data_IF_883713737898
#
_entry.id   IF_883713737898
#
_cell.length_a   1.000
_cell.length_b   1.000
_cell.length_c   1.000
_cell.angle_alpha   90.00
_cell.angle_beta   90.00
_cell.angle_gamma   90.00
#
_symmetry.space_group_name_H-M   'P 1'
#
loop_
_entity.id
_entity.type
_entity.pdbx_description
1 polymer ?
#
# COMPACT_ATOMS: atom_id res chain seq x y z
N UNK A 1 0.08 -25.54 14.66
CA UNK A 1 1.07 -24.72 15.07
C UNK A 1 2.38 -25.99 15.47
N UNK A 2 2.76 -25.90 14.05
CA UNK A 2 3.81 -26.77 13.67
C UNK A 2 5.25 -26.17 13.09
N UNK A 3 4.58 -25.33 11.82
CA UNK A 3 5.47 -25.07 10.71
C UNK A 3 6.88 -23.60 10.76
N UNK A 4 6.54 -23.19 11.76
CA UNK A 4 7.20 -22.09 12.46
C UNK A 4 8.55 -22.50 13.42
N UNK A 5 8.09 -23.35 14.19
CA UNK A 5 9.43 -23.97 15.32
C UNK A 5 10.36 -24.45 14.30
N UNK A 6 10.13 -24.84 13.28
CA UNK A 6 11.46 -25.29 13.07
C UNK A 6 11.96 -24.66 11.46
N UNK A 7 11.46 -23.16 11.68
CA UNK A 7 12.67 -22.17 10.45
C UNK A 7 13.94 -21.79 11.24
N UNK A 8 14.69 -22.66 10.13
CA UNK A 8 16.42 -22.33 9.82
C UNK A 8 17.11 -22.48 8.68
N UNK A 9 18.20 -22.20 8.47
CA UNK A 9 18.74 -22.04 6.97
C UNK A 9 18.54 -22.92 6.14
N UNK A 10 17.93 -24.26 6.27
CA UNK A 10 18.19 -25.00 4.83
C UNK A 10 16.58 -24.58 4.38
N UNK A 11 15.56 -23.95 5.27
CA UNK A 11 14.32 -23.92 4.87
C UNK A 11 13.84 -22.72 5.23
N UNK A 12 14.11 -21.65 5.48
CA UNK A 12 14.64 -20.33 5.75
C UNK A 12 14.02 -19.96 4.16
N UNK A 13 14.72 -20.05 3.14
CA UNK A 13 14.68 -20.05 1.56
C UNK A 13 12.94 -19.65 0.82
N UNK A 14 12.60 -21.03 1.32
CA UNK A 14 11.42 -22.11 0.95
C UNK A 14 10.45 -21.28 1.80
N UNK A 15 10.30 -20.87 2.83
CA UNK A 15 9.32 -20.28 3.57
C UNK A 15 9.25 -18.99 3.33
N UNK A 16 10.15 -18.23 2.85
CA UNK A 16 9.90 -16.83 2.64
C UNK A 16 9.24 -16.95 1.28
N UNK A 17 9.79 -17.76 0.08
CA UNK A 17 9.27 -17.69 -0.75
C UNK A 17 7.88 -18.24 -1.19
N UNK A 18 7.61 -19.22 -0.28
CA UNK A 18 5.69 -19.92 0.39
C UNK A 18 5.00 -18.58 0.25
N UNK A 19 5.67 -17.99 1.47
CA UNK A 19 4.88 -16.73 2.03
C UNK A 19 4.36 -15.63 1.21
N UNK A 20 5.80 -15.09 0.24
CA UNK A 20 5.57 -14.01 -0.77
C UNK A 20 4.67 -14.82 -1.70
N UNK A 21 5.00 -15.98 -2.02
CA UNK A 21 3.42 -16.12 -3.42
C UNK A 21 2.36 -16.61 -2.98
N UNK A 22 1.98 -16.80 -1.18
CA UNK A 22 0.35 -16.75 -1.20
C UNK A 22 0.15 -15.71 -0.75
N UNK A 23 0.66 -14.80 -0.36
CA UNK A 23 0.25 -12.94 -0.51
C UNK A 23 -0.14 -12.65 -2.55
N UNK A 24 0.93 -12.69 -3.18
CA UNK A 24 0.79 -12.60 -4.67
C UNK A 24 -0.97 -13.79 -5.02
N UNK A 25 -1.49 -14.67 -4.62
CA UNK A 25 -1.97 -15.63 -4.72
C UNK A 25 -3.38 -14.94 -4.45
N UNK A 26 -3.14 -13.98 -3.36
CA UNK A 26 -4.39 -13.51 -2.40
C UNK A 26 -5.01 -12.24 -3.36
N UNK A 27 -4.13 -11.68 -4.00
CA UNK A 27 -3.85 -10.28 -4.42
C UNK A 27 -4.79 -10.79 -5.84
N UNK A 28 -4.36 -11.73 -6.46
CA UNK A 28 -4.45 -12.28 -8.03
C UNK A 28 -5.89 -12.93 -8.15
N UNK A 29 -6.56 -13.28 -7.16
CA UNK A 29 -7.85 -13.21 -6.58
C UNK A 29 -8.98 -11.94 -7.41
N UNK A 30 -7.90 -11.09 -7.37
CA UNK A 30 -9.00 -9.69 -7.09
C UNK A 30 -9.58 -9.65 -6.22
N UNK A 31 -10.33 -8.10 -6.10
CA UNK A 31 -11.26 -7.84 -5.86
C UNK A 31 -12.67 -8.59 -5.11
N UNK A 32 -13.22 -7.99 -4.13
CA UNK A 32 -14.77 -8.99 -3.96
C UNK A 32 -15.79 -7.73 -3.48
N UNK A 33 -16.70 -8.17 -3.14
CA UNK A 33 -17.43 -6.51 -2.91
C UNK A 33 -17.42 -6.29 -1.29
N UNK A 34 -17.13 -5.43 -0.64
CA UNK A 34 -17.23 -5.02 0.72
C UNK A 34 -15.64 -5.22 0.70
N UNK A 35 -14.38 -5.10 0.20
CA UNK A 35 -12.98 -5.78 0.66
C UNK A 35 -12.42 -4.90 0.23
N UNK A 36 -11.61 -4.01 1.49
CA UNK A 36 -10.84 -2.92 1.71
C UNK A 36 -9.68 -3.26 1.70
N UNK A 37 -9.23 -4.40 0.86
CA UNK A 37 -7.45 -5.06 1.25
C UNK A 37 -7.01 -5.55 2.44
N UNK A 38 -7.45 -4.43 3.25
CA UNK A 38 -6.22 -4.04 4.49
C UNK A 38 -7.24 -4.67 5.30
N UNK A 39 -8.77 -4.65 5.68
CA UNK A 39 -9.68 -5.38 6.43
C UNK A 39 -9.78 -6.77 6.32
N UNK A 40 -10.13 -7.77 7.42
CA UNK A 40 -10.88 -8.91 6.83
C UNK A 40 -12.22 -8.95 6.73
N UNK A 41 -12.42 -9.81 5.65
CA UNK A 41 -13.88 -9.86 5.05
C UNK A 41 -14.05 -11.52 6.15
N UNK A 42 -15.40 -11.73 6.16
CA UNK A 42 -15.67 -12.76 6.77
C UNK A 42 -15.14 -14.48 5.64
N UNK A 43 -14.26 -15.40 6.49
CA UNK A 43 -13.86 -16.57 6.00
C UNK A 43 -12.56 -15.82 4.83
N UNK A 44 -12.19 -14.58 4.96
CA UNK A 44 -10.40 -14.48 4.00
C UNK A 44 -9.89 -13.85 5.07
N UNK A 45 -8.53 -13.71 4.81
CA UNK A 45 -7.79 -13.18 5.05
C UNK A 45 -7.05 -12.08 4.79
N UNK A 46 -6.92 -10.74 5.07
CA UNK A 46 -6.47 -10.06 4.52
C UNK A 46 -4.79 -9.88 3.92
N UNK A 47 -4.70 -8.72 3.16
CA UNK A 47 -3.53 -8.46 2.56
C UNK A 47 -2.73 -8.27 3.97
N UNK A 48 -2.56 -7.33 4.75
CA UNK A 48 -2.15 -6.56 5.59
C UNK A 48 -1.80 -8.12 6.58
N UNK A 49 -2.75 -9.16 7.04
CA UNK A 49 -2.23 -10.31 8.04
C UNK A 49 -1.11 -11.04 6.61
N UNK A 50 -1.61 -11.21 5.65
CA UNK A 50 -1.10 -11.91 4.93
C UNK A 50 1.15 -11.41 4.74
N UNK A 51 1.19 -10.11 4.76
CA UNK A 51 1.98 -9.72 5.07
C UNK A 51 2.95 -9.39 6.33
N UNK A 52 2.17 -9.67 7.42
CA UNK A 52 2.53 -9.79 8.52
C UNK A 52 2.99 -11.05 8.99
N UNK A 53 2.62 -12.13 8.13
CA UNK A 53 3.22 -13.35 7.94
C UNK A 53 4.29 -13.35 7.45
N UNK A 54 4.72 -12.60 6.23
CA UNK A 54 5.91 -12.70 5.63
C UNK A 54 6.87 -11.97 6.53
N UNK A 55 6.36 -10.83 7.29
CA UNK A 55 7.41 -10.67 7.91
C UNK A 55 8.12 -11.09 9.50
N UNK A 56 6.99 -11.90 9.91
CA UNK A 56 7.12 -12.97 11.09
C UNK A 56 8.69 -14.23 10.46
N UNK A 57 8.31 -14.02 9.19
CA UNK A 57 9.16 -14.77 8.74
C UNK A 57 10.75 -14.53 8.43
N UNK A 58 10.90 -13.42 8.11
CA UNK A 58 12.13 -12.66 7.62
C UNK A 58 12.34 -12.33 9.33
N UNK A 59 11.73 -11.75 10.53
CA UNK A 59 12.31 -11.51 12.18
C UNK A 59 12.38 -12.97 12.61
N UNK A 60 12.29 -14.07 12.08
CA UNK A 60 12.76 -15.53 12.39
C UNK A 60 13.71 -16.01 11.80
N UNK A 61 13.81 -15.54 10.70
CA UNK A 61 15.10 -16.30 10.17
C UNK A 61 15.97 -15.77 9.60
N UNK A 62 16.07 -14.29 9.74
CA UNK A 62 16.82 -13.32 9.22
C UNK A 62 17.33 -12.96 8.01
N UNK A 63 17.37 -11.94 7.13
CA UNK A 63 17.51 -11.85 6.00
C UNK A 63 18.86 -12.83 5.25
N UNK A 64 20.01 -12.77 6.05
CA UNK A 64 21.02 -13.34 5.58
C UNK A 64 20.88 -15.13 5.62
N UNK A 65 19.24 -16.12 6.45
CA UNK A 65 19.36 -17.29 6.25
C UNK A 65 18.43 -17.08 4.75
N UNK A 66 17.39 -16.43 4.59
CA UNK A 66 16.69 -16.09 3.64
C UNK A 66 17.34 -16.11 2.22
N UNK A 67 18.47 -15.58 2.30
CA UNK A 67 19.29 -15.23 0.45
C UNK A 67 20.43 -16.03 0.93
N UNK A 68 20.08 -17.36 1.46
CA UNK A 68 21.51 -18.35 0.77
C UNK A 68 20.83 -19.29 0.11
N UNK A 69 22.06 -20.30 -0.02
CA UNK A 69 22.15 -21.30 -0.89
C UNK A 69 21.42 -20.81 -2.28
N UNK A 70 20.17 -21.55 -3.41
CA UNK A 70 19.94 -20.79 -4.13
C UNK A 70 19.15 -19.54 -4.37
N UNK A 71 18.83 -18.65 -3.21
CA UNK A 71 18.47 -17.20 -2.98
C UNK A 71 19.51 -16.45 -2.95
N UNK A 72 20.93 -17.03 -2.62
CA UNK A 72 22.08 -16.44 -2.79
C UNK A 72 22.52 -15.02 -3.30
N UNK A 73 22.05 -15.19 -4.73
CA UNK A 73 22.26 -14.42 -6.08
C UNK A 73 21.13 -13.21 -6.05
N UNK A 74 20.28 -13.04 -5.29
CA UNK A 74 19.25 -12.30 -4.98
C UNK A 74 18.84 -11.60 -4.07
N UNK A 75 20.15 -12.04 -3.25
CA UNK A 75 20.30 -10.77 -1.83
C UNK A 75 20.15 -9.25 -2.21
N UNK A 76 19.06 -8.85 -1.32
CA UNK A 76 18.81 -6.91 -1.57
C UNK A 76 20.36 -6.26 -1.37
N UNK A 77 20.94 -5.66 -2.56
CA UNK A 77 22.12 -4.87 -2.39
C UNK A 77 21.42 -3.85 -1.31
N UNK A 78 22.18 -3.58 -0.95
CA UNK A 78 22.35 -2.14 -0.39
C UNK A 78 22.35 -0.76 -0.45
N UNK A 79 21.40 0.36 -1.28
CA UNK A 79 21.80 1.03 -1.81
C UNK A 79 21.99 0.81 -3.45
N UNK A 80 21.42 -0.24 -3.65
CA UNK A 80 21.28 -0.35 -5.40
C UNK A 80 19.67 0.27 -5.35
N UNK A 81 19.45 1.22 -5.83
CA UNK A 81 18.32 1.92 -6.69
C UNK A 81 18.45 1.80 -8.51
N UNK A 82 18.86 0.13 -8.22
CA UNK A 82 18.76 0.01 -9.67
C UNK A 82 17.25 0.29 -10.58
N UNK A 83 17.11 1.06 -10.84
CA UNK A 83 15.82 1.69 -12.73
C UNK A 83 16.31 0.73 -13.39
N UNK A 84 15.54 -0.41 -13.05
CA UNK A 84 15.21 -1.96 -14.11
C UNK A 84 13.84 -1.91 -14.34
N UNK A 85 12.91 -1.12 -14.18
CA UNK A 85 11.62 -1.09 -14.75
C UNK A 85 11.54 0.59 -15.06
N UNK A 86 11.91 1.25 -16.16
CA UNK A 86 11.38 2.25 -17.14
C UNK A 86 10.18 1.37 -17.88
N UNK A 87 9.35 0.97 -17.44
CA UNK A 87 8.38 0.65 -17.94
C UNK A 87 7.29 1.71 -18.77
N UNK A 88 7.45 1.64 -19.62
CA UNK A 88 6.45 3.06 -20.95
C UNK A 88 5.59 3.88 -20.29
N UNK A 89 5.95 4.76 -19.73
CA UNK A 89 5.03 6.12 -19.61
C UNK A 89 3.68 6.24 -20.54
N UNK A 90 2.79 5.84 -19.64
CA UNK A 90 1.00 5.47 -19.91
C UNK A 90 0.63 7.07 -20.56
N UNK A 91 0.32 7.22 -21.80
CA UNK A 91 0.48 9.17 -22.24
C UNK A 91 -1.28 9.38 -21.46
N UNK A 92 -1.97 8.07 -21.33
CA UNK A 92 -3.27 8.66 -20.65
C UNK A 92 -3.19 9.19 -19.21
N UNK A 93 -2.68 9.26 -18.76
CA UNK A 93 -2.17 9.96 -17.35
C UNK A 93 -1.10 11.21 -17.15
N UNK A 94 -1.19 11.90 -18.25
CA UNK A 94 -0.63 13.31 -18.67
C UNK A 94 -1.73 14.41 -18.89
N UNK A 95 -2.17 14.34 -17.36
CA UNK A 95 -3.39 15.69 -17.32
C UNK A 95 -2.79 16.95 -16.91
N UNK A 96 -2.46 17.96 -17.72
CA UNK A 96 -2.25 19.23 -16.88
C UNK A 96 -2.86 19.95 -15.90
N UNK A 97 -2.69 20.18 -14.67
CA UNK A 97 -3.78 20.88 -14.11
C UNK A 97 -4.15 19.89 -13.25
N UNK A 98 -3.77 18.55 -12.68
CA UNK A 98 -3.87 17.48 -11.47
C UNK A 98 -3.56 18.41 -10.23
N UNK A 99 -4.25 18.77 -9.50
CA UNK A 99 -3.81 19.34 -8.33
C UNK A 99 -2.33 19.02 -7.46
N UNK A 100 -1.62 19.38 -6.72
CA UNK A 100 -0.54 19.28 -5.97
C UNK A 100 -0.73 18.13 -4.68
N UNK A 101 -0.56 16.36 -5.53
CA UNK A 101 -1.30 16.03 -4.29
C UNK A 101 -0.69 16.00 -2.77
N UNK A 102 0.44 16.80 -2.60
CA UNK A 102 0.25 17.90 -1.03
C UNK A 102 -0.55 18.73 -0.51
N UNK A 103 -1.26 19.08 -1.45
CA UNK A 103 -2.13 20.08 -0.99
C UNK A 103 -3.49 18.67 -0.45
N UNK A 104 -3.30 17.87 -1.53
CA UNK A 104 -4.94 16.76 -0.95
C UNK A 104 -4.30 16.38 0.75
N UNK A 105 -2.94 15.53 0.79
CA UNK A 105 -2.41 15.20 2.16
C UNK A 105 -2.66 16.67 2.95
N UNK A 106 -2.61 17.53 2.83
CA UNK A 106 -2.20 18.72 4.10
C UNK A 106 -4.00 19.20 4.20
N UNK A 107 -4.74 18.85 3.14
CA UNK A 107 -6.55 19.11 3.80
C UNK A 107 -6.77 17.65 4.98
N UNK A 108 -6.26 16.66 4.81
CA UNK A 108 -6.24 15.61 5.31
C UNK A 108 -5.29 15.58 6.89
N UNK A 109 -4.01 16.01 6.96
CA UNK A 109 -3.64 16.99 8.27
C UNK A 109 -4.68 18.04 9.13
N UNK A 110 -5.26 19.30 8.28
CA UNK A 110 -6.29 20.11 8.81
C UNK A 110 -7.53 18.89 9.63
N UNK A 111 -7.79 17.82 8.37
CA UNK A 111 -9.07 17.05 8.83
C UNK A 111 -8.37 16.52 10.41
N UNK A 112 -7.42 16.07 10.15
CA UNK A 112 -7.12 15.04 11.86
C UNK A 112 -6.90 16.31 13.02
N UNK A 113 -6.42 17.51 12.30
CA UNK A 113 -6.84 18.51 13.50
C UNK A 113 -7.89 18.92 14.23
N UNK A 114 -8.63 18.88 13.43
CA UNK A 114 -10.14 19.25 13.97
C UNK A 114 -11.20 17.96 14.24
N UNK A 115 -10.61 16.86 13.59
CA UNK A 115 -11.94 15.55 13.89
C UNK A 115 -11.10 14.66 14.90
N UNK A 116 -9.96 14.53 14.98
CA UNK A 116 -9.36 13.00 15.15
C UNK A 116 -9.87 13.58 16.71
N UNK A 117 -10.29 12.15 17.34
CA UNK A 117 -10.35 11.73 18.93
C UNK A 117 -8.54 12.16 19.42
N UNK A 118 -8.53 12.65 20.47
CA UNK A 118 -7.01 12.99 21.31
C UNK A 118 -6.16 11.75 20.90
N UNK A 119 -6.95 10.18 21.39
CA UNK A 119 -6.56 8.75 21.24
C UNK A 119 -5.80 8.52 20.06
N UNK A 120 -6.60 8.68 18.54
CA UNK A 120 -6.67 8.48 17.35
C UNK A 120 -5.92 9.24 16.62
N UNK A 121 -5.74 10.55 17.04
CA UNK A 121 -5.02 11.76 16.38
C UNK A 121 -3.33 11.38 15.72
N UNK A 122 -2.61 10.86 16.59
CA UNK A 122 -1.59 10.01 16.91
C UNK A 122 -1.08 9.25 15.79
N UNK A 123 -2.06 8.55 15.97
CA UNK A 123 -1.81 7.31 14.94
C UNK A 123 -2.13 7.69 13.96
N UNK A 124 -3.20 8.56 13.08
CA UNK A 124 -3.21 9.03 11.87
C UNK A 124 -2.48 10.32 11.28
N UNK A 125 -1.86 10.72 12.32
CA UNK A 125 -0.94 11.79 11.58
C UNK A 125 0.68 10.78 11.20
N UNK A 126 1.09 9.83 12.23
CA UNK A 126 1.76 9.10 12.11
C UNK A 126 1.61 8.54 10.57
N UNK A 127 0.40 7.75 10.51
CA UNK A 127 0.19 7.19 9.32
C UNK A 127 0.05 7.99 7.91
N UNK A 128 -0.80 9.07 8.25
CA UNK A 128 -0.48 10.46 7.17
C UNK A 128 1.16 10.75 7.14
N UNK A 129 2.11 10.77 7.59
CA UNK A 129 3.81 10.74 7.50
C UNK A 129 4.26 9.73 6.81
N UNK A 130 4.06 8.32 7.43
CA UNK A 130 4.33 7.50 6.38
C UNK A 130 4.05 7.45 4.80
N UNK A 131 2.71 7.59 4.83
CA UNK A 131 1.91 7.59 3.30
C UNK A 131 2.62 9.09 2.11
N UNK A 132 2.82 10.21 3.27
CA UNK A 132 3.49 11.30 2.45
C UNK A 132 4.97 11.16 1.88
N UNK A 133 5.68 10.41 2.66
CA UNK A 133 6.88 9.74 2.48
C UNK A 133 6.94 8.95 1.25
N UNK A 134 6.15 7.94 1.07
CA UNK A 134 5.87 7.30 0.19
C UNK A 134 5.05 7.80 -1.38
N UNK A 135 4.64 8.75 -1.18
CA UNK A 135 4.34 9.65 -2.42
C UNK A 135 5.47 10.32 -2.80
N UNK A 136 6.19 11.26 -2.18
CA UNK A 136 7.85 11.89 -2.25
C UNK A 136 8.45 10.67 -2.82
N UNK A 137 8.79 9.62 -2.71
CA UNK A 137 9.57 9.09 -3.58
C UNK A 137 9.13 8.51 -5.07
N UNK A 138 7.88 8.05 -4.47
CA UNK A 138 6.93 7.97 -5.92
C UNK A 138 7.26 8.84 -7.01
N UNK A 139 6.14 10.04 -7.04
CA UNK A 139 5.90 11.23 -7.18
C UNK A 139 7.10 12.60 -7.37
N UNK A 140 8.33 12.02 -7.10
CA UNK A 140 9.21 13.22 -6.58
C UNK A 140 9.01 13.94 -5.79
N UNK A 141 10.02 15.41 -5.92
CA UNK A 141 9.56 16.40 -4.30
C UNK A 141 9.23 18.20 -5.86
N UNK A 142 9.03 18.90 -5.51
CA UNK A 142 8.97 19.98 -6.36
C UNK A 142 8.92 20.53 -7.58
N UNK A 143 9.57 20.91 -8.37
CA UNK A 143 9.84 21.26 -9.80
C UNK A 143 9.72 19.81 -10.55
N UNK A 144 10.21 18.65 -10.00
CA UNK A 144 10.64 17.39 -10.41
C UNK A 144 9.50 16.58 -10.30
N UNK A 145 8.33 16.70 -9.77
CA UNK A 145 7.31 16.22 -9.41
C UNK A 145 6.25 15.75 -11.19
N UNK A 146 6.37 14.65 -11.17
CA UNK A 146 5.20 13.82 -12.41
C UNK A 146 4.42 13.12 -12.12
N UNK A 147 3.41 13.36 -12.29
CA UNK A 147 1.96 11.92 -11.90
C UNK A 147 2.30 11.06 -12.38
N UNK A 148 3.07 10.57 -13.78
CA UNK A 148 3.26 9.70 -15.14
C UNK A 148 3.97 8.59 -14.51
N UNK A 149 4.35 9.06 -12.95
CA UNK A 149 5.66 7.85 -12.74
C UNK A 149 5.14 5.96 -12.35
N UNK A 150 5.88 5.39 -13.08
CA UNK A 150 5.27 3.82 -12.22
C UNK A 150 6.02 3.91 -11.34
N UNK A 151 4.92 3.24 -9.95
CA UNK A 151 5.72 3.14 -8.67
C UNK A 151 6.68 2.40 -8.80
N UNK A 152 7.15 1.69 -7.55
CA UNK A 152 7.59 0.76 -7.01
C UNK A 152 6.89 0.16 -5.70
N UNK A 153 6.92 -1.32 -6.32
CA UNK A 153 6.10 -1.84 -5.47
C UNK A 153 6.31 -2.41 -4.10
N UNK A 154 7.53 -1.84 -3.48
CA UNK A 154 8.33 -2.10 -2.55
C UNK A 154 7.64 -0.38 -1.58
N UNK A 155 7.82 0.69 -2.01
CA UNK A 155 6.41 1.66 -1.26
C UNK A 155 5.33 1.34 -0.87
N UNK A 156 4.91 0.65 -1.90
CA UNK A 156 3.32 0.21 -1.49
C UNK A 156 2.84 -0.67 -0.59
N UNK A 157 4.27 -2.09 -0.83
CA UNK A 157 4.02 -3.02 0.47
C UNK A 157 4.77 -2.52 1.85
N UNK A 158 5.88 -1.68 1.74
CA UNK A 158 6.24 -0.88 2.79
C UNK A 158 5.48 -0.19 3.36
N UNK A 159 4.20 0.82 3.20
CA UNK A 159 3.47 1.18 3.51
C UNK A 159 2.31 0.30 4.35
N UNK A 160 2.31 -0.74 3.59
CA UNK A 160 1.31 -1.90 4.45
C UNK A 160 1.81 -2.65 5.63
N UNK A 161 2.95 -2.92 5.25
CA UNK A 161 4.06 -3.14 6.11
C UNK A 161 4.31 -2.91 7.45
N UNK A 162 4.11 -1.93 7.35
CA UNK A 162 4.05 -0.80 8.94
C UNK A 162 3.25 -0.64 9.09
N UNK A 163 2.04 -0.70 9.14
CA UNK A 163 0.68 -0.28 9.28
C UNK A 163 0.47 -0.29 10.95
N UNK A 164 0.33 0.75 11.79
CA UNK A 164 0.12 0.14 13.00
C UNK A 164 -1.48 -0.27 13.61
N UNK A 165 -1.61 -0.75 14.47
CA UNK A 165 -2.88 -0.96 15.03
C UNK A 165 -4.06 -0.46 15.35
N UNK A 166 -3.55 1.21 15.94
CA UNK A 166 -4.70 2.27 16.50
C UNK A 166 -5.02 2.77 14.89
N UNK A 167 -4.18 2.97 14.09
CA UNK A 167 -4.80 3.13 12.87
C UNK A 167 -5.94 1.84 12.03
N UNK A 168 -5.37 0.81 12.56
CA UNK A 168 -6.17 -0.70 11.75
C UNK A 168 -7.71 -0.61 12.57
N UNK A 169 -7.68 0.29 13.37
CA UNK A 169 -8.66 0.35 14.50
C UNK A 169 -9.85 1.09 14.20
N UNK A 170 -9.04 2.36 13.44
CA UNK A 170 -9.92 3.14 13.04
C UNK A 170 -10.75 2.77 11.54
N UNK A 171 -10.03 2.19 10.35
CA UNK A 171 -10.49 1.28 9.81
C UNK A 171 -11.39 0.21 10.06
N UNK A 172 -11.03 -0.16 10.81
CA UNK A 172 -12.13 -1.65 11.02
C UNK A 172 -13.86 -0.88 11.60
N UNK A 173 -13.68 0.47 12.04
CA UNK A 173 -14.85 0.76 12.48
C UNK A 173 -15.21 2.10 11.31
N UNK A 174 -14.43 1.58 10.08
CA UNK A 174 -15.20 2.82 9.19
C UNK A 174 -14.99 4.68 9.26
N UNK A 175 -13.64 4.63 10.21
CA UNK A 175 -14.04 5.80 10.68
C UNK A 175 -13.67 6.79 9.30
N UNK A 176 -14.22 8.20 9.29
CA UNK A 176 -13.60 9.27 8.25
C UNK A 176 -12.32 9.68 7.72
N UNK A 177 -11.29 9.62 8.50
CA UNK A 177 -10.02 9.62 8.87
C UNK A 177 -9.44 8.85 8.36
N UNK A 178 -9.56 7.44 8.71
CA UNK A 178 -8.73 6.47 8.41
C UNK A 178 -9.28 5.86 6.48
N UNK A 179 -10.28 5.79 6.55
CA UNK A 179 -11.49 5.40 5.17
C UNK A 179 -10.14 6.74 4.21
N UNK A 180 -10.57 8.01 3.91
CA UNK A 180 -9.80 8.85 3.28
C UNK A 180 -8.56 8.76 3.02
N UNK A 181 -7.29 8.12 4.22
CA UNK A 181 -6.07 8.36 3.98
C UNK A 181 -5.51 6.81 3.46
N UNK A 182 -6.75 5.69 3.51
CA UNK A 182 -6.42 4.81 2.46
C UNK A 182 -7.27 4.88 1.03
N UNK A 183 -7.90 6.20 1.13
CA UNK A 183 -8.27 6.22 -0.38
C UNK A 183 -7.16 7.37 -1.01
N UNK A 184 -6.03 7.52 -0.60
CA UNK A 184 -5.14 7.84 -0.83
C UNK A 184 -4.05 7.52 -1.12
N UNK A 185 -4.34 6.03 -0.29
CA UNK A 185 -3.26 4.56 -0.73
C UNK A 185 -3.41 4.44 -2.32
N UNK A 186 -4.55 4.92 -2.50
CA UNK A 186 -4.87 3.87 -3.51
C UNK A 186 -4.51 4.36 -5.20
N UNK A 187 -3.38 5.69 -4.90
CA UNK A 187 -2.92 6.58 -5.84
C UNK A 187 -2.30 5.59 -5.87
N UNK A 188 -1.28 5.60 -4.94
CA UNK A 188 0.38 4.90 -4.89
C UNK A 188 -0.48 3.55 -5.84
N UNK A 189 -1.48 2.79 -5.38
CA UNK A 189 -2.11 1.72 -5.57
C UNK A 189 -1.96 1.26 -7.24
N UNK A 190 -2.63 2.43 -7.88
CA UNK A 190 -2.72 2.61 -9.32
C UNK A 190 -1.11 2.93 -9.99
N UNK A 191 -0.18 3.13 -9.18
CA UNK A 191 0.92 3.28 -9.98
C UNK A 191 1.40 1.84 -10.30
N UNK A 192 1.43 1.07 -9.57
CA UNK A 192 1.76 -0.56 -9.52
C UNK A 192 0.89 -0.87 -10.15
N UNK A 193 -0.17 -1.04 -10.50
CA UNK A 193 -1.33 -1.96 -11.30
C UNK A 193 -0.71 -2.18 -12.12
N UNK A 194 -0.39 -0.54 -13.37
CA UNK A 194 -0.24 -1.18 -14.99
C UNK A 194 0.63 -2.54 -15.04
N UNK A 195 2.40 -2.31 -14.07
CA UNK A 195 3.34 -3.52 -13.89
C UNK A 195 3.06 -4.67 -13.55
N UNK A 196 2.28 -5.03 -12.51
CA UNK A 196 2.01 -6.04 -11.62
C UNK A 196 0.40 -6.32 -11.61
N UNK A 197 0.05 -7.60 -12.96
CA UNK A 197 -0.57 -7.95 -12.97
C UNK A 197 -1.70 -8.91 -11.83
N UNK A 198 -0.98 -8.82 -10.46
CA UNK A 198 -1.98 -9.45 -9.39
C UNK A 198 -2.35 -8.47 -9.06
N UNK A 199 -2.26 -6.89 -8.94
CA UNK A 199 -2.72 -5.80 -8.31
C UNK A 199 -4.06 -5.08 -9.26
N UNK A 200 -3.83 -5.65 -10.22
CA UNK A 200 -4.90 -5.05 -11.09
C UNK A 200 -6.46 -4.82 -10.56
N UNK A 201 -7.15 -3.46 -11.07
CA UNK A 201 -8.20 -3.31 -10.02
C UNK A 201 -8.46 -3.30 -8.48
N UNK A 202 -7.47 -3.24 -7.94
CA UNK A 202 -7.56 -3.28 -6.40
C UNK A 202 -7.60 -1.48 -6.09
N UNK A 203 -7.13 -0.64 -7.01
CA UNK A 203 -7.31 0.71 -6.31
C UNK A 203 -8.79 1.44 -6.61
N UNK A 204 -9.13 0.82 -7.63
CA UNK A 204 -10.81 1.57 -8.21
C UNK A 204 -11.45 0.57 -7.50
N UNK A 205 -11.48 -0.46 -6.69
CA UNK A 205 -12.39 -1.27 -6.05
C UNK A 205 -12.36 -0.40 -4.69
N UNK A 206 -11.25 -0.46 -3.89
CA UNK A 206 -11.17 -0.37 -2.70
C UNK A 206 -11.90 1.57 -2.76
N UNK A 207 -11.16 2.61 -3.41
CA UNK A 207 -11.95 3.73 -3.81
C UNK A 207 -13.75 3.73 -3.81
N UNK A 208 -14.20 2.67 -4.78
CA UNK A 208 -15.60 2.62 -4.92
C UNK A 208 -16.13 2.29 -3.66
N UNK A 209 -15.67 1.27 -2.75
CA UNK A 209 -16.36 0.53 -1.73
C UNK A 209 -16.26 1.77 -0.54
N UNK A 210 -15.18 2.54 -0.13
CA UNK A 210 -14.94 4.10 0.53
C UNK A 210 -16.20 4.46 0.56
N UNK A 211 -16.41 5.04 -1.15
CA UNK A 211 -17.65 5.77 -1.18
C UNK A 211 -18.78 5.65 -0.93
N UNK A 212 -18.91 3.48 -0.64
CA UNK A 212 -20.06 3.23 -0.52
C UNK A 212 -20.34 3.10 1.11
N UNK A 213 -19.47 3.22 2.12
CA UNK A 213 -19.47 2.79 3.35
C UNK A 213 -19.14 3.99 4.16
N UNK A 214 -18.68 5.03 3.12
CA UNK A 214 -18.41 6.28 3.39
C UNK A 214 -18.61 7.45 2.95
N UNK A 215 -19.95 7.90 2.60
CA UNK A 215 -20.37 8.80 1.63
C UNK A 215 -19.71 10.25 1.98
N UNK A 216 -19.44 10.33 3.42
CA UNK A 216 -18.96 12.20 3.75
C UNK A 216 -17.43 12.19 3.42
N UNK A 217 -16.68 10.84 3.09
CA UNK A 217 -15.27 11.10 2.50
C UNK A 217 -15.37 11.59 1.07
N UNK A 218 -16.35 11.70 0.28
CA UNK A 218 -16.27 12.02 -1.08
C UNK A 218 -15.32 13.28 -0.97
N UNK A 219 -15.35 14.42 -0.42
CA UNK A 219 -15.19 15.94 -0.41
C UNK A 219 -13.28 15.96 -0.29
N UNK A 220 -13.06 14.88 0.54
CA UNK A 220 -11.33 14.70 0.48
C UNK A 220 -11.00 13.60 -0.20
N UNK A 221 -11.43 13.15 -0.87
CA UNK A 221 -11.06 11.92 -2.27
C UNK A 221 -11.13 12.45 -3.82
N UNK A 222 -11.51 13.92 -3.84
CA UNK A 222 -11.88 14.20 -5.04
C UNK A 222 -10.74 13.98 -5.54
N UNK A 223 -9.14 14.01 -5.07
CA UNK A 223 -8.32 14.14 -6.08
C UNK A 223 -7.82 12.92 -6.63
N UNK A 224 -7.80 11.66 -5.16
CA UNK A 224 -7.86 10.89 -6.10
C UNK A 224 -8.82 9.57 -6.83
N UNK A 225 -10.25 10.17 -6.81
CA UNK A 225 -11.17 9.34 -7.80
C UNK A 225 -10.59 10.29 -9.12
N UNK A 226 -10.45 11.47 -9.33
CA UNK A 226 -10.37 11.81 -10.77
C UNK A 226 -8.75 11.08 -11.12
N UNK A 227 -7.71 11.20 -10.39
CA UNK A 227 -6.62 10.08 -10.83
C UNK A 227 -7.32 9.34 -11.17
N UNK A 228 -7.74 8.40 -10.35
CA UNK A 228 -8.24 6.77 -10.86
C UNK A 228 -8.73 6.48 -11.88
N UNK A 229 -10.18 7.46 -12.13
CA UNK A 229 -10.84 7.60 -13.28
C UNK A 229 -10.33 8.69 -14.15
N UNK A 230 -9.14 8.95 -14.57
CA UNK A 230 -9.24 10.02 -15.64
C UNK A 230 -10.55 9.96 -16.31
N UNK A 231 -11.05 11.24 -16.65
CA UNK A 231 -12.49 11.30 -17.55
C UNK A 231 -11.82 10.63 -19.13
N UNK A 232 -12.45 9.78 -19.75
CA UNK A 232 -12.54 9.67 -21.04
C UNK A 232 -12.36 10.79 -22.08
#
# INVERSE_FOLDING_TARGET
MMLISNLGGDNSPAAYLTSVLICFVALAKGPSPGNLLLTNIEGQVSWLHLLRGVRLVVESTGWSSIFSGMLAEYAPIPGDDTSEHSATTDPALMVDGTEDWRFSLNEISHLIAQLAEEKLGNAYDRELQALTACFERTFHKGQDAALDIVGKLQDVVGWVYRLGDDYMEGLRQRDLISTVILGHFCVLLRTVEAQFWFMHEWAAHIIGEILVISPNSRQWLSWPISYLNPEE
#
